data_IF_113311155836
#
_entry.id   IF_113311155836
#
_cell.length_a   1.000
_cell.length_b   1.000
_cell.length_c   1.000
_cell.angle_alpha   90.00
_cell.angle_beta   90.00
_cell.angle_gamma   90.00
#
_symmetry.space_group_name_H-M   'P 1'
#
loop_
_entity.id
_entity.type
_entity.pdbx_description
1 polymer ?
#
# COMPACT_ATOMS: atom_id res chain seq x y z
N UNK A 1 -27.36 -23.65 -11.41
CA UNK A 1 -26.47 -22.32 -12.00
C UNK A 1 -26.09 -21.42 -10.95
N UNK A 2 -25.22 -21.35 -10.48
CA UNK A 2 -24.60 -19.58 -9.71
C UNK A 2 -25.16 -19.12 -10.27
N UNK A 3 -25.56 -17.90 -9.19
CA UNK A 3 -26.41 -16.89 -9.41
C UNK A 3 -24.73 -16.00 -9.32
N UNK A 4 -24.35 -14.81 -10.39
CA UNK A 4 -23.50 -14.21 -10.45
C UNK A 4 -23.03 -13.13 -9.33
N UNK A 5 -22.41 -13.20 -8.79
CA UNK A 5 -22.22 -12.25 -7.95
C UNK A 5 -22.09 -10.49 -8.61
N UNK A 6 -22.05 -10.61 -9.77
CA UNK A 6 -21.20 -8.71 -10.75
C UNK A 6 -22.05 -9.76 -11.83
N UNK A 7 -22.92 -8.79 -12.42
CA UNK A 7 -23.87 -8.84 -13.86
C UNK A 7 -23.30 -7.91 -14.96
N UNK A 8 -21.67 -6.99 -13.99
CA UNK A 8 -21.49 -6.16 -15.63
C UNK A 8 -20.51 -6.63 -15.79
N UNK A 9 -20.07 -6.02 -17.16
CA UNK A 9 -18.99 -6.51 -17.69
C UNK A 9 -17.50 -6.12 -17.12
N UNK A 10 -16.43 -7.04 -17.30
CA UNK A 10 -15.26 -6.53 -16.60
C UNK A 10 -14.48 -5.81 -17.59
N UNK A 11 -13.48 -5.06 -17.38
CA UNK A 11 -12.66 -4.77 -15.96
C UNK A 11 -13.54 -3.72 -14.84
N UNK A 12 -13.99 -4.72 -13.53
CA UNK A 12 -14.61 -3.95 -12.38
C UNK A 12 -13.80 -3.97 -11.45
N UNK A 13 -13.82 -2.21 -10.80
CA UNK A 13 -13.11 -1.85 -9.90
C UNK A 13 -14.25 -0.90 -9.51
N UNK A 14 -14.15 -1.05 -7.86
CA UNK A 14 -15.31 -0.27 -7.37
C UNK A 14 -14.11 0.70 -6.09
N UNK A 15 -15.08 1.84 -5.57
CA UNK A 15 -14.05 2.68 -4.85
C UNK A 15 -14.53 2.49 -3.50
N UNK A 16 -13.85 3.07 -2.26
CA UNK A 16 -14.74 3.27 -0.86
C UNK A 16 -14.46 4.34 -1.13
N UNK A 17 -15.00 5.91 -0.86
CA UNK A 17 -14.89 7.15 -0.23
C UNK A 17 -14.16 7.21 1.25
N UNK A 18 -12.81 8.07 0.97
CA UNK A 18 -12.20 8.40 2.09
C UNK A 18 -13.12 8.63 3.29
N UNK A 19 -12.24 8.74 4.99
CA UNK A 19 -12.87 8.30 6.37
C UNK A 19 -13.94 7.55 6.25
N UNK A 20 -14.58 6.26 5.32
CA UNK A 20 -14.96 5.13 5.57
C UNK A 20 -13.88 4.38 6.26
N UNK A 21 -15.23 3.13 7.70
CA UNK A 21 -14.34 2.17 8.36
C UNK A 21 -14.33 0.99 7.25
N UNK A 22 -13.00 1.25 6.34
CA UNK A 22 -12.62 -0.01 5.29
C UNK A 22 -13.62 -1.38 5.52
N UNK A 23 -13.04 -2.35 6.54
CA UNK A 23 -13.47 -3.71 6.93
C UNK A 23 -15.10 -3.61 6.44
N UNK A 24 -15.46 -2.43 7.62
CA UNK A 24 -17.16 -2.51 7.67
C UNK A 24 -17.72 -2.43 6.49
N UNK A 25 -17.17 -1.18 5.59
CA UNK A 25 -18.25 -0.93 4.51
C UNK A 25 -18.03 -2.06 3.50
N UNK A 26 -16.37 -2.83 3.40
CA UNK A 26 -16.45 -3.54 2.60
C UNK A 26 -17.49 -4.84 2.97
N UNK A 27 -17.56 -5.15 3.75
CA UNK A 27 -18.65 -5.97 4.48
C UNK A 27 -19.46 -6.22 4.22
N UNK A 28 -20.18 -4.70 4.41
CA UNK A 28 -21.46 -4.54 3.65
C UNK A 28 -22.04 -4.71 2.55
N UNK A 29 -21.16 -4.09 1.52
CA UNK A 29 -21.16 -4.15 0.14
C UNK A 29 -21.35 -5.51 -0.28
N UNK A 30 -20.75 -6.69 0.47
CA UNK A 30 -20.13 -7.66 -0.09
C UNK A 30 -21.82 -8.52 0.61
N UNK A 31 -22.57 -8.09 1.58
CA UNK A 31 -23.79 -8.61 2.03
C UNK A 31 -24.63 -8.01 1.37
N UNK A 32 -24.70 -6.58 0.92
CA UNK A 32 -26.08 -6.24 -0.25
C UNK A 32 -26.02 -7.09 -1.19
N UNK A 33 -24.41 -7.40 -2.24
CA UNK A 33 -24.24 -8.33 -3.52
C UNK A 33 -25.42 -9.81 -2.97
N UNK A 34 -25.08 -9.75 -1.94
CA UNK A 34 -25.08 -11.52 -1.39
C UNK A 34 -26.92 -11.60 -1.09
N UNK A 35 -27.31 -10.51 -0.92
CA UNK A 35 -28.88 -10.38 -0.56
C UNK A 35 -29.82 -11.38 -1.18
N UNK A 36 -29.92 -12.70 -0.68
CA UNK A 36 -31.25 -13.55 -0.87
C UNK A 36 -30.44 -14.55 -1.96
N UNK A 37 -28.74 -14.74 -1.60
CA UNK A 37 -27.77 -15.72 -2.47
C UNK A 37 -28.18 -17.03 -1.27
N UNK A 38 -27.79 -18.17 -1.59
CA UNK A 38 -27.94 -19.17 -0.75
C UNK A 38 -26.23 -19.25 0.04
N UNK A 39 -26.95 -19.90 1.38
CA UNK A 39 -25.51 -19.34 2.49
C UNK A 39 -23.89 -19.84 2.33
N UNK A 40 -23.74 -20.90 1.15
CA UNK A 40 -23.08 -21.08 0.30
C UNK A 40 -22.24 -20.41 -0.41
N UNK A 41 -22.77 -19.82 -0.80
CA UNK A 41 -22.13 -18.76 -1.79
C UNK A 41 -21.40 -17.31 -0.92
N UNK A 42 -21.10 -17.29 -0.16
CA UNK A 42 -20.12 -16.53 0.60
C UNK A 42 -18.88 -17.67 0.78
N UNK A 43 -19.14 -18.74 1.21
CA UNK A 43 -18.26 -19.67 1.06
C UNK A 43 -17.18 -19.98 -0.12
N UNK A 44 -17.96 -19.33 -1.54
CA UNK A 44 -17.10 -19.44 -2.73
C UNK A 44 -16.53 -17.95 -3.20
N UNK A 45 -16.87 -17.33 -2.55
CA UNK A 45 -15.71 -15.89 -2.58
C UNK A 45 -14.72 -15.88 -1.97
N UNK A 46 -13.44 -15.73 -3.19
CA UNK A 46 -11.86 -15.61 -2.25
C UNK A 46 -11.64 -14.03 -2.71
N UNK A 47 -11.00 -13.82 -1.54
CA UNK A 47 -10.73 -12.07 -0.85
C UNK A 47 -9.49 -12.44 -0.38
N UNK A 48 -9.00 -11.33 -1.29
CA UNK A 48 -7.57 -11.18 -1.31
C UNK A 48 -7.40 -10.06 -0.37
N UNK A 49 -6.60 -9.73 0.66
CA UNK A 49 -6.04 -8.55 1.16
C UNK A 49 -4.93 -8.13 1.58
N UNK A 50 -4.11 -6.83 1.24
CA UNK A 50 -2.78 -6.51 1.65
C UNK A 50 -2.08 -6.76 3.00
N UNK A 51 -2.62 -6.51 3.61
CA UNK A 51 -2.11 -7.28 5.09
C UNK A 51 -3.14 -8.30 6.55
N UNK A 52 -2.07 -8.59 7.12
CA UNK A 52 -2.62 -9.28 8.25
C UNK A 52 -3.63 -8.17 8.87
N UNK A 53 -3.73 -7.26 9.32
CA UNK A 53 -4.43 -6.39 10.28
C UNK A 53 -5.83 -6.00 9.43
N UNK A 54 -5.72 -6.16 7.97
CA UNK A 54 -7.06 -5.61 7.41
C UNK A 54 -7.77 -7.03 7.27
N UNK A 55 -6.56 -8.07 7.04
CA UNK A 55 -7.69 -9.41 7.11
C UNK A 55 -8.33 -9.56 8.10
N UNK A 56 -7.83 -9.23 9.24
CA UNK A 56 -8.62 -9.25 10.59
C UNK A 56 -9.47 -8.43 11.01
N UNK A 57 -9.40 -7.10 10.67
CA UNK A 57 -10.68 -6.46 10.81
C UNK A 57 -11.95 -6.61 10.07
N UNK A 58 -11.50 -7.45 8.52
CA UNK A 58 -12.15 -7.64 8.03
C UNK A 58 -13.19 -8.71 8.13
N UNK A 59 -12.55 -9.89 9.27
CA UNK A 59 -12.77 -10.99 9.48
C UNK A 59 -13.72 -10.71 10.99
N UNK A 60 -13.51 -9.52 11.75
CA UNK A 60 -14.34 -9.44 12.95
C UNK A 60 -15.59 -8.91 12.54
N UNK A 61 -15.02 -7.86 11.25
CA UNK A 61 -16.77 -7.50 10.89
C UNK A 61 -17.91 -8.24 10.24
N UNK A 62 -16.97 -9.08 9.69
CA UNK A 62 -17.84 -10.49 9.29
C UNK A 62 -18.51 -11.00 10.12
N UNK A 63 -17.74 -11.71 11.39
CA UNK A 63 -18.23 -12.52 12.44
C UNK A 63 -19.33 -11.51 13.67
N UNK A 64 -18.83 -10.24 13.10
CA UNK A 64 -19.95 -8.89 14.09
C UNK A 64 -21.60 -9.25 13.30
N UNK A 65 -21.75 -9.75 12.06
CA UNK A 65 -23.00 -9.85 11.13
C UNK A 65 -23.59 -10.93 11.55
N UNK A 66 -23.20 -11.62 12.99
CA UNK A 66 -23.96 -13.23 13.18
C UNK A 66 -23.61 -14.51 12.30
N UNK A 67 -24.02 -15.61 12.91
CA UNK A 67 -23.44 -16.79 12.69
C UNK A 67 -23.73 -17.16 10.65
N UNK A 68 -22.76 -17.56 10.15
CA UNK A 68 -22.82 -18.19 8.63
C UNK A 68 -21.46 -18.53 8.27
N UNK A 69 -21.69 -19.05 6.89
CA UNK A 69 -20.08 -19.21 5.98
C UNK A 69 -19.58 -17.76 5.76
N UNK A 70 -18.03 -18.06 5.69
CA UNK A 70 -17.61 -16.79 5.60
C UNK A 70 -16.75 -17.07 3.97
N UNK A 71 -16.20 -15.65 3.75
CA UNK A 71 -15.44 -15.77 2.27
C UNK A 71 -14.32 -16.12 2.98
N UNK A 72 -13.45 -16.97 1.81
CA UNK A 72 -11.96 -17.38 2.17
C UNK A 72 -10.87 -16.13 1.61
N UNK A 73 -10.80 -16.13 3.23
CA UNK A 73 -9.58 -14.88 3.32
C UNK A 73 -8.46 -15.53 3.01
N UNK A 74 -7.67 -14.35 1.95
CA UNK A 74 -6.58 -14.79 1.93
C UNK A 74 -5.63 -13.53 2.10
N UNK A 75 -4.37 -13.60 2.41
CA UNK A 75 -3.06 -11.99 2.34
C UNK A 75 -2.89 -12.71 0.44
N UNK A 76 -2.76 -11.22 0.08
CA UNK A 76 -2.02 -11.02 -0.86
C UNK A 76 -0.56 -11.77 -1.13
N UNK A 77 -0.10 -11.18 -0.53
CA UNK A 77 1.65 -12.31 -0.33
C UNK A 77 1.52 -13.69 -0.19
N UNK A 78 0.06 -13.83 0.49
CA UNK A 78 0.25 -15.47 0.38
C UNK A 78 0.63 -16.18 -0.96
N UNK A 79 -0.19 -15.17 -1.80
CA UNK A 79 -0.43 -16.13 -3.51
C UNK A 79 0.96 -16.36 -3.69
N UNK A 80 1.82 -15.67 -3.71
CA UNK A 80 3.60 -16.46 -3.64
C UNK A 80 3.82 -17.38 -3.23
N UNK A 81 3.31 -17.89 -2.17
CA UNK A 81 3.41 -18.89 -0.95
C UNK A 81 2.86 -20.25 -1.66
N UNK A 82 2.12 -20.14 -2.23
CA UNK A 82 1.09 -21.15 -2.72
C UNK A 82 2.07 -22.57 -3.32
N UNK A 83 1.97 -23.79 -2.84
CA UNK A 83 2.32 -24.69 -3.23
C UNK A 83 2.10 -25.19 -4.60
N UNK A 84 1.11 -24.83 -5.23
CA UNK A 84 0.74 -25.62 -6.79
C UNK A 84 1.81 -24.88 -7.35
N UNK A 85 2.66 -23.65 -7.13
CA UNK A 85 3.45 -22.75 -8.33
C UNK A 85 4.77 -23.86 -8.42
N UNK A 86 4.47 -25.13 -9.05
CA UNK A 86 5.33 -26.22 -9.41
C UNK A 86 6.78 -25.19 -10.45
N UNK A 87 8.31 -25.98 -10.03
CA UNK A 87 9.25 -25.20 -10.52
C UNK A 87 9.43 -23.56 -10.39
N UNK A 88 8.74 -23.18 -9.58
CA UNK A 88 9.26 -21.80 -8.80
C UNK A 88 10.27 -21.78 -7.85
N UNK A 89 11.44 -21.44 -7.15
CA UNK A 89 12.36 -21.83 -6.38
C UNK A 89 11.76 -20.83 -5.24
N UNK A 90 11.61 -21.19 -4.20
CA UNK A 90 11.09 -20.66 -3.13
C UNK A 90 11.89 -19.21 -2.92
N UNK A 91 11.65 -18.51 -1.77
CA UNK A 91 12.33 -16.62 -1.64
C UNK A 91 13.44 -16.76 -0.75
N UNK A 92 14.34 -16.16 -1.14
CA UNK A 92 15.55 -16.91 -0.20
C UNK A 92 15.29 -15.86 1.00
N UNK A 93 15.67 -16.57 1.48
CA UNK A 93 15.98 -15.90 3.22
C UNK A 93 16.32 -14.76 3.31
N UNK A 94 15.65 -13.46 4.09
CA UNK A 94 16.40 -12.01 3.24
C UNK A 94 17.96 -11.81 3.92
N UNK A 95 18.49 -13.03 5.08
CA UNK A 95 19.28 -12.66 5.78
C UNK A 95 20.66 -13.14 5.06
N UNK A 96 19.88 -14.51 4.68
CA UNK A 96 20.79 -15.16 3.69
C UNK A 96 21.12 -14.50 2.57
N UNK A 97 20.53 -13.17 1.85
CA UNK A 97 21.07 -12.61 0.90
C UNK A 97 21.77 -11.41 1.07
N UNK A 98 21.34 -10.51 2.12
CA UNK A 98 22.22 -9.66 2.93
C UNK A 98 23.43 -10.26 2.91
N UNK A 99 24.04 -11.15 3.87
CA UNK A 99 25.08 -12.16 3.83
C UNK A 99 25.78 -11.98 2.47
N UNK A 100 25.01 -12.50 1.57
CA UNK A 100 26.04 -12.94 -0.03
C UNK A 100 26.08 -11.34 -0.61
N UNK A 101 25.31 -10.59 -0.48
CA UNK A 101 25.64 -9.25 -1.19
C UNK A 101 26.91 -8.53 -0.16
N UNK A 102 26.95 -8.85 1.08
CA UNK A 102 28.24 -8.61 2.18
C UNK A 102 29.13 -9.06 1.65
N UNK A 103 29.32 -9.77 1.11
CA UNK A 103 30.80 -10.68 0.42
C UNK A 103 31.09 -10.33 -0.71
N UNK A 104 29.79 -9.66 -1.78
CA UNK A 104 30.58 -8.85 -2.90
C UNK A 104 30.50 -7.47 -2.79
N UNK A 105 29.93 -6.74 -1.99
CA UNK A 105 30.30 -5.66 -1.89
C UNK A 105 31.72 -5.67 -1.10
N UNK A 106 32.16 -6.29 -0.58
CA UNK A 106 33.66 -6.30 0.71
C UNK A 106 34.98 -6.39 -0.56
N UNK A 107 34.21 -7.57 -1.37
CA UNK A 107 35.15 -7.63 -2.40
C UNK A 107 35.59 -6.63 -3.49
N UNK A 108 34.45 -5.62 -3.43
CA UNK A 108 34.37 -4.65 -4.77
C UNK A 108 34.67 -3.19 -3.52
N UNK A 109 34.91 -3.13 -2.77
CA UNK A 109 35.61 -2.14 -1.65
C UNK A 109 36.97 -2.28 -1.18
N UNK A 110 37.30 -3.49 -1.65
CA UNK A 110 38.97 -3.95 -1.29
C UNK A 110 39.09 -4.03 -3.17
N UNK A 111 38.84 -3.50 -4.28
CA UNK A 111 39.07 -3.29 -5.31
C UNK A 111 39.13 -2.15 -5.57
N UNK A 112 38.35 -1.05 -5.15
CA UNK A 112 37.46 0.16 -5.27
C UNK A 112 37.57 0.59 -4.08
N UNK A 113 38.68 1.15 -3.04
CA UNK A 113 38.24 1.71 -2.05
C UNK A 113 37.90 3.11 -1.85
N UNK A 114 37.96 3.80 -2.81
CA UNK A 114 37.46 5.51 -3.53
C UNK A 114 36.05 5.19 -3.50
N UNK A 115 35.18 3.66 -3.44
CA UNK A 115 33.82 4.04 -3.68
C UNK A 115 33.17 4.47 -2.66
N UNK A 116 32.97 3.81 -1.38
CA UNK A 116 33.02 3.68 0.07
C UNK A 116 33.55 3.65 0.95
N UNK A 117 34.02 4.07 2.25
CA UNK A 117 34.46 2.88 3.52
C UNK A 117 33.81 1.76 3.58
N UNK A 118 35.01 1.00 4.17
CA UNK A 118 34.43 -0.05 4.69
C UNK A 118 33.46 -0.33 5.71
N UNK A 119 33.45 0.70 6.22
CA UNK A 119 32.72 0.77 7.69
C UNK A 119 31.33 0.60 7.15
N UNK A 120 31.08 0.86 5.96
CA UNK A 120 29.65 1.32 5.76
C UNK A 120 29.22 0.13 4.41
N UNK A 121 30.06 -1.17 4.76
CA UNK A 121 29.99 -2.25 4.09
C UNK A 121 28.59 -3.04 4.29
N UNK A 122 27.67 -3.03 5.86
CA UNK A 122 26.26 -3.68 6.03
C UNK A 122 25.35 -2.74 5.36
N UNK A 123 25.86 -1.57 5.61
CA UNK A 123 24.73 -0.31 5.12
C UNK A 123 24.33 -0.48 3.64
N UNK A 124 25.54 -0.54 3.20
CA UNK A 124 25.55 -0.86 1.05
C UNK A 124 25.00 -2.23 1.33
N UNK A 125 25.00 -3.00 1.89
CA UNK A 125 24.40 -4.26 1.80
C UNK A 125 22.86 -4.60 1.77
N UNK A 126 22.67 -3.97 2.83
CA UNK A 126 21.36 -3.33 3.03
C UNK A 126 20.65 -3.17 1.66
N UNK A 127 21.19 -1.90 1.85
CA UNK A 127 20.45 -0.89 0.93
C UNK A 127 20.19 -1.77 -0.87
N UNK A 128 21.47 -2.38 -1.44
CA UNK A 128 21.21 -3.28 -2.21
C UNK A 128 20.39 -4.28 -2.20
N UNK A 129 20.39 -4.79 -1.15
CA UNK A 129 19.34 -6.20 -0.82
C UNK A 129 18.05 -5.49 -1.13
N UNK A 130 17.65 -4.10 -0.41
CA UNK A 130 16.34 -3.60 -0.83
C UNK A 130 16.23 -3.19 -2.24
N UNK A 131 17.07 -2.33 -2.92
CA UNK A 131 16.94 -2.05 -4.30
C UNK A 131 16.70 -3.30 -5.12
N UNK A 132 17.08 -4.61 -5.06
CA UNK A 132 17.25 -5.70 -5.57
C UNK A 132 15.89 -6.39 -6.13
N UNK A 133 15.33 -6.24 -4.64
CA UNK A 133 13.89 -6.79 -4.09
C UNK A 133 13.07 -5.72 -4.90
N UNK A 134 12.72 -4.21 -4.94
CA UNK A 134 12.26 -3.66 -5.48
C UNK A 134 12.31 -3.82 -7.13
N UNK A 135 13.57 -3.80 -7.79
CA UNK A 135 13.69 -4.44 -8.89
C UNK A 135 13.70 -5.18 -9.52
N UNK A 136 13.49 -6.77 -8.72
CA UNK A 136 12.65 -7.39 -9.11
C UNK A 136 11.38 -7.84 -8.96
N UNK A 137 10.26 -7.06 -8.08
CA UNK A 137 9.01 -6.86 -7.54
C UNK A 137 8.65 -5.75 -9.04
N UNK A 138 9.49 -4.97 -9.11
CA UNK A 138 8.72 -4.56 -10.13
C UNK A 138 8.76 -4.82 -11.91
N UNK A 139 10.07 -5.61 -12.04
CA UNK A 139 10.14 -6.12 -13.47
C UNK A 139 11.35 -5.67 -13.83
N UNK A 140 12.31 -5.07 -13.52
CA UNK A 140 13.21 -4.05 -13.51
C UNK A 140 14.74 -4.74 -13.89
N UNK A 141 15.39 -5.03 -14.88
CA UNK A 141 16.27 -5.36 -14.62
C UNK A 141 17.66 -4.61 -15.06
N UNK A 142 18.80 -4.84 -14.30
CA UNK A 142 19.75 -4.12 -14.28
C UNK A 142 20.22 -3.62 -15.25
N UNK A 143 20.31 -4.18 -16.39
CA UNK A 143 20.32 -4.30 -18.03
C UNK A 143 19.29 -2.68 -18.45
N UNK A 144 18.32 -2.81 -17.85
CA UNK A 144 17.21 -1.49 -17.67
C UNK A 144 17.74 -0.47 -17.07
N UNK A 145 18.52 -0.14 -15.81
CA UNK A 145 18.80 0.84 -15.44
C UNK A 145 19.96 1.40 -15.97
N UNK A 146 21.15 0.58 -16.77
CA UNK A 146 22.29 0.63 -17.48
C UNK A 146 22.23 1.43 -18.86
N UNK A 147 20.30 1.35 -19.43
CA UNK A 147 20.27 2.02 -20.91
C UNK A 147 19.56 3.42 -20.73
N UNK A 148 19.58 4.01 -18.79
CA UNK A 148 18.89 5.04 -18.85
C UNK A 148 20.33 5.99 -18.99
N UNK A 149 20.22 7.02 -20.01
CA UNK A 149 21.12 8.08 -20.44
C UNK A 149 21.63 9.04 -19.73
N UNK A 150 22.57 9.87 -19.11
CA UNK A 150 23.32 10.97 -18.32
C UNK A 150 22.33 12.29 -18.70
N UNK A 151 21.43 12.33 -19.78
CA UNK A 151 21.12 13.44 -20.30
C UNK A 151 20.14 13.68 -18.97
N UNK A 152 19.70 12.79 -18.68
CA UNK A 152 18.45 13.47 -17.54
C UNK A 152 18.61 13.78 -16.48
N UNK A 153 20.14 13.50 -15.94
CA UNK A 153 20.93 13.41 -15.18
C UNK A 153 22.21 13.91 -14.99
N UNK A 154 21.71 15.42 -15.86
CA UNK A 154 23.41 16.09 -16.13
C UNK A 154 24.58 16.53 -15.35
N UNK A 155 24.32 16.83 -13.99
CA UNK A 155 24.94 17.15 -12.93
C UNK A 155 25.50 15.66 -12.52
N UNK A 156 26.06 14.49 -12.63
CA UNK A 156 25.90 13.52 -12.02
C UNK A 156 27.00 12.29 -12.79
N UNK A 157 27.24 13.02 -13.88
CA UNK A 157 28.55 11.84 -14.58
C UNK A 157 29.28 10.86 -14.37
N UNK A 158 30.43 11.64 -13.36
CA UNK A 158 31.46 10.75 -13.58
C UNK A 158 31.00 9.74 -11.36
N UNK A 159 29.59 10.12 -10.46
CA UNK A 159 28.82 9.52 -9.75
C UNK A 159 27.69 8.24 -10.40
N UNK A 160 27.46 8.55 -11.86
CA UNK A 160 26.22 7.70 -12.22
C UNK A 160 26.93 6.90 -12.78
N UNK A 161 28.43 6.66 -13.05
CA UNK A 161 29.04 5.60 -14.04
C UNK A 161 29.45 4.44 -12.30
N UNK A 162 29.79 5.19 -12.00
CA UNK A 162 30.22 4.62 -10.70
C UNK A 162 28.87 3.53 -9.82
N UNK A 163 28.00 4.69 -9.80
CA UNK A 163 26.57 3.42 -9.19
C UNK A 163 26.17 2.38 -10.29
N UNK A 164 26.43 2.69 -11.40
CA UNK A 164 26.10 1.69 -12.41
C UNK A 164 26.83 0.50 -12.32
N UNK A 165 28.31 0.62 -12.17
CA UNK A 165 29.17 -0.29 -12.18
C UNK A 165 29.00 -1.10 -10.20
N UNK A 166 28.54 -0.49 -10.15
CA UNK A 166 28.08 -1.22 -8.70
C UNK A 166 26.90 -1.65 -9.08
N UNK A 167 25.93 -1.33 -9.39
CA UNK A 167 24.63 -2.00 -9.87
C UNK A 167 24.62 -3.60 -10.55
N UNK A 168 25.79 -3.72 -11.70
CA UNK A 168 26.00 -4.72 -11.89
C UNK A 168 26.51 -6.00 -11.57
N UNK A 169 26.79 -6.00 -10.07
CA UNK A 169 27.16 -6.67 -9.26
C UNK A 169 26.05 -7.62 -9.40
N UNK A 170 24.65 -7.14 -9.17
CA UNK A 170 23.41 -7.48 -8.98
C UNK A 170 22.87 -8.43 -10.16
N UNK A 171 23.51 -8.44 -11.71
CA UNK A 171 23.14 -9.13 -12.98
C UNK A 171 22.90 -10.74 -12.63
N UNK A 172 24.30 -11.53 -11.62
CA UNK A 172 23.64 -13.05 -11.83
C UNK A 172 22.50 -13.07 -11.04
N UNK A 173 21.66 -12.39 -10.48
CA UNK A 173 20.79 -12.67 -9.86
C UNK A 173 19.38 -12.90 -10.29
N UNK A 174 19.11 -12.24 -11.59
CA UNK A 174 18.43 -11.66 -12.60
C UNK A 174 18.24 -12.67 -13.79
N UNK A 175 19.51 -13.70 -13.96
CA UNK A 175 19.26 -14.61 -14.94
C UNK A 175 18.58 -15.87 -14.78
N UNK A 176 18.50 -16.85 -15.65
CA UNK A 176 18.06 -17.81 -15.15
C UNK A 176 18.79 -19.24 -14.29
N UNK A 177 18.21 -19.30 -12.66
CA UNK A 177 18.79 -19.76 -11.59
C UNK A 177 18.77 -18.98 -10.87
N UNK A 178 18.20 -17.66 -10.82
CA UNK A 178 18.47 -16.89 -9.93
C UNK A 178 17.35 -16.79 -8.56
N UNK A 179 17.43 -17.28 -7.95
CA UNK A 179 16.71 -17.64 -6.56
C UNK A 179 15.48 -16.11 -6.62
N UNK A 180 14.27 -15.85 -6.92
CA UNK A 180 13.77 -14.40 -6.31
C UNK A 180 13.68 -14.26 -4.76
N UNK A 181 14.16 -12.81 -4.50
CA UNK A 181 13.45 -12.66 -3.36
C UNK A 181 11.41 -12.59 -3.35
N UNK A 182 11.31 -11.73 -1.59
CA UNK A 182 10.15 -12.05 -1.52
C UNK A 182 8.73 -11.17 -2.69
N UNK A 183 9.57 -9.96 -3.39
CA UNK A 183 8.09 -9.54 -4.15
C UNK A 183 8.87 -9.77 -5.13
N UNK A 184 9.54 -10.36 -5.62
CA UNK A 184 10.08 -10.96 -7.20
C UNK A 184 9.97 -12.58 -7.30
N UNK A 185 9.26 -13.01 -6.51
CA UNK A 185 8.39 -14.26 -5.96
C UNK A 185 7.16 -14.10 -6.77
N UNK A 186 6.72 -12.82 -5.66
CA UNK A 186 5.68 -12.61 -6.17
C UNK A 186 4.94 -11.72 -7.31
N UNK A 187 5.78 -10.89 -7.90
CA UNK A 187 5.37 -11.30 -9.32
C UNK A 187 5.55 -12.17 -10.26
N UNK A 188 6.72 -13.07 -10.12
CA UNK A 188 6.35 -14.07 -11.16
C UNK A 188 5.41 -14.96 -10.83
N UNK A 189 4.65 -15.65 -9.36
CA UNK A 189 2.90 -16.03 -9.43
C UNK A 189 2.53 -15.04 -9.90
N UNK A 190 2.53 -14.20 -9.94
CA UNK A 190 1.05 -12.70 -10.34
C UNK A 190 1.43 -13.52 -12.11
N UNK A 191 1.91 -12.66 -12.58
CA UNK A 191 2.69 -13.36 -14.24
C UNK A 191 2.04 -14.88 -14.51
N UNK A 192 2.53 -15.97 -13.91
CA UNK A 192 1.74 -16.87 -14.20
C UNK A 192 0.38 -17.16 -13.82
N UNK A 193 -0.25 -16.37 -12.89
CA UNK A 193 -1.69 -16.20 -12.69
C UNK A 193 -2.52 -15.79 -13.81
N UNK A 194 -1.73 -14.78 -14.31
CA UNK A 194 -2.40 -13.86 -15.53
C UNK A 194 -2.61 -14.80 -16.64
N UNK A 195 -1.52 -15.47 -17.04
CA UNK A 195 -1.79 -16.56 -18.00
C UNK A 195 -2.61 -17.84 -17.97
N UNK A 196 -2.32 -18.16 -16.42
CA UNK A 196 -3.66 -19.20 -16.36
C UNK A 196 -4.47 -19.03 -16.32
N UNK A 197 -5.02 -17.50 -15.90
CA UNK A 197 -6.47 -17.27 -16.30
C UNK A 197 -6.85 -17.03 -17.48
N UNK A 198 -5.98 -16.44 -17.88
CA UNK A 198 -6.20 -15.86 -19.79
C UNK A 198 -6.76 -17.65 -20.72
N UNK A 199 -6.50 -18.71 -20.13
CA UNK A 199 -6.98 -19.76 -20.51
C UNK A 199 -8.23 -20.27 -19.64
N UNK A 200 -7.96 -20.12 -18.24
CA UNK A 200 -8.62 -20.93 -17.46
C UNK A 200 -9.07 -20.01 -16.08
N UNK A 201 -10.20 -19.54 -16.48
CA UNK A 201 -10.58 -18.45 -15.50
C UNK A 201 -11.42 -18.78 -14.41
N UNK A 202 -11.51 -18.59 -13.33
CA UNK A 202 -12.07 -19.14 -12.02
C UNK A 202 -13.29 -18.77 -12.48
N UNK A 203 -14.93 -19.42 -12.03
CA UNK A 203 -16.02 -19.42 -12.18
C UNK A 203 -16.23 -18.83 -11.05
N UNK A 204 -15.98 -18.85 -9.39
CA UNK A 204 -16.31 -18.22 -8.62
C UNK A 204 -15.44 -16.95 -8.41
N UNK A 205 -16.23 -15.98 -7.46
CA UNK A 205 -16.20 -14.82 -7.39
C UNK A 205 -13.95 -14.37 -6.74
N UNK A 206 -13.48 -13.69 -7.19
CA UNK A 206 -12.42 -13.50 -6.92
C UNK A 206 -12.05 -11.69 -6.37
N UNK A 207 -12.07 -11.52 -5.16
CA UNK A 207 -11.83 -10.20 -5.09
C UNK A 207 -10.79 -9.83 -4.29
N UNK A 208 -10.05 -8.22 -4.85
CA UNK A 208 -8.92 -7.73 -4.23
C UNK A 208 -9.34 -6.42 -3.66
N UNK A 209 -9.29 -6.67 -2.06
CA UNK A 209 -9.87 -5.24 -1.49
C UNK A 209 -8.56 -4.67 -0.64
N UNK A 210 -8.73 -3.20 -0.63
CA UNK A 210 -7.98 -2.34 0.38
C UNK A 210 -6.48 -2.72 -0.12
N UNK A 211 -5.89 -2.87 -1.21
CA UNK A 211 -4.62 -3.24 -2.25
C UNK A 211 -4.93 -2.13 -2.80
N UNK A 212 -3.52 -1.13 -2.82
CA UNK A 212 -3.05 0.12 -3.43
C UNK A 212 -2.31 -0.34 -4.59
N UNK A 213 -2.20 -1.61 -5.15
CA UNK A 213 -0.91 -1.59 -6.38
C UNK A 213 0.48 -1.09 -6.16
N UNK A 214 0.77 -0.62 -4.90
CA UNK A 214 1.83 -0.23 -4.59
C UNK A 214 3.07 -0.94 -4.86
N UNK A 215 3.16 -1.87 -5.34
CA UNK A 215 4.07 -3.23 -5.85
C UNK A 215 3.75 -3.99 -6.82
N UNK A 216 4.83 -4.03 -7.80
CA UNK A 216 4.63 -4.54 -9.02
C UNK A 216 3.37 -6.19 -9.16
N UNK A 217 4.17 -7.21 -8.10
CA UNK A 217 3.28 -8.25 -8.11
C UNK A 217 1.74 -7.74 -7.57
N UNK A 218 1.54 -7.20 -6.66
CA UNK A 218 0.65 -6.68 -5.85
C UNK A 218 -0.48 -6.57 -7.42
N UNK A 219 0.20 -5.25 -7.91
CA UNK A 219 -0.63 -4.33 -9.20
C UNK A 219 -0.69 -5.55 -10.21
N UNK A 220 -0.16 -6.25 -10.66
CA UNK A 220 -0.44 -7.21 -11.57
C UNK A 220 -1.50 -8.01 -11.49
N UNK A 221 -1.73 -9.04 -10.38
CA UNK A 221 -2.80 -9.66 -9.67
C UNK A 221 -4.14 -8.79 -9.42
N UNK A 222 -3.86 -7.48 -9.01
CA UNK A 222 -4.98 -6.39 -9.28
C UNK A 222 -5.93 -6.31 -10.55
N UNK A 223 -5.19 -6.25 -11.55
CA UNK A 223 -5.48 -6.18 -12.63
C UNK A 223 -6.06 -7.33 -13.42
N UNK A 224 -5.61 -8.84 -13.33
CA UNK A 224 -6.01 -9.71 -13.31
C UNK A 224 -6.99 -10.09 -12.99
N UNK A 225 -7.78 -10.04 -11.47
CA UNK A 225 -8.33 -10.15 -10.98
C UNK A 225 -9.36 -8.98 -11.25
N UNK A 226 -9.34 -7.84 -11.91
CA UNK A 226 -10.48 -7.31 -12.11
C UNK A 226 -10.84 -7.63 -13.73
N UNK A 227 -10.33 -8.23 -14.21
CA UNK A 227 -10.18 -8.87 -15.76
C UNK A 227 -11.25 -10.21 -15.92
N UNK A 228 -11.60 -11.10 -14.60
CA UNK A 228 -11.74 -12.04 -14.30
C UNK A 228 -13.68 -12.09 -14.60
N UNK A 229 -14.12 -13.14 -15.01
CA UNK A 229 -15.58 -12.96 -15.25
C UNK A 229 -15.96 -12.73 -14.06
N UNK A 230 -16.12 -13.26 -12.93
CA UNK A 230 -16.46 -12.63 -11.70
C UNK A 230 -15.29 -12.12 -10.73
N UNK A 231 -14.55 -11.56 -11.16
CA UNK A 231 -13.07 -10.90 -10.43
C UNK A 231 -13.70 -9.26 -10.42
N UNK A 232 -13.09 -8.93 -8.88
CA UNK A 232 -13.32 -7.81 -9.09
C UNK A 232 -12.28 -6.65 -7.80
N UNK A 233 -11.70 -5.56 -8.19
CA UNK A 233 -10.90 -5.15 -6.79
C UNK A 233 -11.71 -3.47 -6.27
N UNK A 234 -11.48 -3.53 -5.22
CA UNK A 234 -12.10 -2.99 -4.42
C UNK A 234 -11.14 -1.61 -3.59
N UNK A 235 -10.86 -0.19 -4.45
CA UNK A 235 -9.90 0.77 -3.95
C UNK A 235 -10.20 1.23 -2.38
N UNK A 236 -9.18 1.22 -1.45
CA UNK A 236 -9.20 2.36 -0.56
C UNK A 236 -8.81 3.69 -1.06
N UNK A 237 -9.75 4.01 0.25
CA UNK A 237 -10.12 5.76 0.18
C UNK A 237 -10.32 6.68 -1.01
N UNK A 238 -10.66 5.86 -2.23
CA UNK A 238 -10.98 6.43 -3.78
C UNK A 238 -11.37 7.83 -3.80
N UNK A 239 -10.60 8.92 -4.03
CA UNK A 239 -11.60 9.96 -4.42
C UNK A 239 -12.53 10.35 -5.15
N UNK A 240 -13.70 10.12 -5.16
CA UNK A 240 -14.59 10.48 -6.25
C UNK A 240 -15.19 12.10 -6.19
N UNK A 241 -14.43 13.11 -5.38
CA UNK A 241 -14.29 14.48 -5.48
C UNK A 241 -13.15 14.84 -5.76
N UNK A 242 -12.25 14.19 -6.43
CA UNK A 242 -11.38 14.35 -7.62
C UNK A 242 -11.53 15.06 -8.91
N UNK A 243 -11.37 16.08 -9.31
CA UNK A 243 -11.88 16.54 -10.55
C UNK A 243 -10.77 15.63 -11.99
N UNK A 244 -11.70 15.32 -13.00
CA UNK A 244 -10.88 14.63 -13.98
C UNK A 244 -9.36 15.39 -14.78
N UNK A 245 -9.56 16.60 -14.80
CA UNK A 245 -8.38 17.37 -15.13
C UNK A 245 -6.95 16.94 -14.21
N UNK A 246 -7.22 16.83 -12.97
CA UNK A 246 -6.48 16.61 -11.57
C UNK A 246 -6.01 15.16 -11.99
N UNK A 247 -7.28 14.14 -12.27
CA UNK A 247 -6.89 12.54 -12.76
C UNK A 247 -5.79 12.58 -13.74
N UNK A 248 -6.07 13.78 -14.96
CA UNK A 248 -5.44 13.40 -16.40
C UNK A 248 -3.88 14.13 -16.03
N UNK A 249 -3.76 14.74 -15.20
CA UNK A 249 -2.21 15.29 -14.64
C UNK A 249 -1.53 13.64 -14.05
N UNK A 250 -1.76 12.74 -13.55
CA UNK A 250 -1.19 11.83 -12.85
C UNK A 250 -0.65 11.09 -13.77
N UNK A 251 -0.05 11.72 -15.22
CA UNK A 251 0.71 11.13 -16.24
C UNK A 251 2.10 10.73 -15.98
N UNK A 252 2.74 11.38 -15.03
CA UNK A 252 4.11 11.14 -14.79
C UNK A 252 4.76 11.11 -13.39
N UNK A 253 5.15 10.11 -12.79
CA UNK A 253 5.96 9.70 -11.16
C UNK A 253 6.33 10.73 -10.90
N UNK A 254 7.17 12.05 -11.61
CA UNK A 254 8.32 13.26 -10.95
C UNK A 254 7.12 13.88 -10.73
N UNK A 255 6.00 13.97 -10.66
CA UNK A 255 4.81 15.23 -10.30
C UNK A 255 3.78 14.66 -9.75
N UNK A 256 3.12 13.37 -9.84
CA UNK A 256 2.33 12.73 -9.38
C UNK A 256 2.38 11.69 -8.19
N UNK A 257 3.76 11.22 -8.24
CA UNK A 257 3.88 9.99 -7.43
C UNK A 257 3.56 10.29 -5.83
N UNK A 258 3.62 11.48 -5.14
CA UNK A 258 3.18 11.66 -3.99
C UNK A 258 1.96 11.83 -3.32
N UNK A 259 0.95 11.72 -4.25
CA UNK A 259 -0.33 11.85 -4.71
C UNK A 259 -1.20 10.68 -4.22
N UNK A 260 -1.76 10.33 -2.98
CA UNK A 260 -2.24 9.20 -2.86
C UNK A 260 -3.05 8.44 -3.73
N UNK A 261 -4.07 9.26 -4.67
CA UNK A 261 -4.67 8.15 -5.92
C UNK A 261 -3.65 8.10 -7.15
N UNK A 262 -2.56 8.63 -6.88
CA UNK A 262 -1.68 8.12 -8.31
C UNK A 262 -1.53 7.17 -8.67
N UNK A 263 -1.34 5.80 -8.02
CA UNK A 263 -1.59 4.97 -7.99
C UNK A 263 -2.32 3.95 -8.33
N UNK A 264 -3.69 4.37 -8.04
CA UNK A 264 -5.06 4.24 -9.08
C UNK A 264 -5.40 5.04 -10.27
N UNK A 265 -4.86 6.10 -10.48
CA UNK A 265 -4.90 6.34 -11.81
C UNK A 265 -3.73 5.31 -13.00
N UNK A 266 -3.29 5.09 -12.59
CA UNK A 266 -1.96 4.03 -13.02
C UNK A 266 -2.44 2.71 -13.51
N UNK A 267 -3.62 2.10 -12.28
CA UNK A 267 -4.19 1.34 -12.43
C UNK A 267 -5.32 1.03 -13.62
N UNK A 268 -5.68 2.14 -13.09
CA UNK A 268 -6.91 2.78 -13.99
C UNK A 268 -6.40 2.41 -15.64
N UNK A 269 -5.00 3.27 -16.10
CA UNK A 269 -4.86 3.17 -17.04
C UNK A 269 -4.29 2.30 -17.78
N UNK A 270 -4.15 1.35 -17.05
CA UNK A 270 -3.81 -0.35 -17.10
C UNK A 270 -5.07 -1.32 -17.66
N UNK A 271 -6.06 -0.70 -17.11
CA UNK A 271 -7.30 -1.07 -17.40
C UNK A 271 -8.00 -0.87 -18.14
N UNK A 272 -7.75 0.50 -18.82
CA UNK A 272 -8.29 1.38 -19.74
C UNK A 272 -9.81 1.63 -19.36
N UNK A 273 -9.70 2.22 -17.69
CA UNK A 273 -10.76 2.78 -17.28
C UNK A 273 -10.42 4.05 -17.36
N UNK A 274 -11.42 4.76 -17.18
CA UNK A 274 -11.26 6.63 -16.56
C UNK A 274 -11.82 6.46 -15.38
N UNK A 275 -11.42 7.15 -14.50
CA UNK A 275 -11.45 7.42 -12.60
C UNK A 275 -13.32 7.42 -12.78
N UNK A 276 -14.17 7.86 -13.65
CA UNK A 276 -15.18 7.81 -13.45
C UNK A 276 -16.21 6.81 -13.70
N UNK A 277 -15.36 5.82 -14.21
CA UNK A 277 -16.12 4.46 -14.02
C UNK A 277 -16.02 3.57 -13.26
N UNK A 278 -15.17 4.25 -11.63
CA UNK A 278 -15.07 3.51 -10.82
C UNK A 278 -16.37 3.79 -9.87
N UNK A 279 -17.25 2.97 -9.25
CA UNK A 279 -18.50 3.06 -8.87
C UNK A 279 -18.08 2.86 -7.26
N UNK A 280 -19.22 3.34 -6.43
CA UNK A 280 -18.77 3.49 -5.11
C UNK A 280 -19.39 1.94 -4.95
N UNK A 281 -18.53 1.20 -4.12
CA UNK A 281 -18.34 -0.23 -3.33
C UNK A 281 -19.63 -0.36 -2.66
N UNK A 282 -20.36 0.82 -1.53
CA UNK A 282 -21.66 0.72 -0.98
C UNK A 282 -22.13 1.97 -1.21
N UNK A 283 -23.76 1.83 -1.04
CA UNK A 283 -24.44 3.40 -0.85
C UNK A 283 -23.79 4.10 0.29
N UNK A 284 -23.37 3.60 1.30
CA UNK A 284 -22.76 4.64 2.32
C UNK A 284 -21.61 5.52 2.25
N UNK A 285 -22.41 6.90 2.45
CA UNK A 285 -21.49 8.02 2.06
C UNK A 285 -20.40 8.10 2.97
N UNK A 286 -19.22 9.07 2.80
CA UNK A 286 -17.97 9.42 3.79
C UNK A 286 -18.74 10.21 5.31
N UNK A 287 -18.32 9.95 6.35
CA UNK A 287 -18.92 10.29 7.68
C UNK A 287 -19.52 11.81 7.57
N UNK A 288 -18.07 12.68 7.13
CA UNK A 288 -18.67 13.85 6.69
C UNK A 288 -18.19 14.14 5.26
N UNK A 289 -18.98 14.51 4.28
CA UNK A 289 -19.06 14.58 2.96
C UNK A 289 -18.08 16.18 2.83
N UNK A 290 -18.06 17.12 3.55
CA UNK A 290 -17.46 18.55 3.28
C UNK A 290 -15.95 18.28 3.54
N UNK A 291 -15.54 17.58 4.45
CA UNK A 291 -14.50 17.32 4.99
C UNK A 291 -13.74 16.21 3.82
N UNK A 292 -14.38 15.43 3.08
CA UNK A 292 -13.70 14.22 1.86
C UNK A 292 -13.51 15.65 0.77
N UNK A 293 -14.58 16.37 0.83
CA UNK A 293 -13.82 17.64 -0.08
C UNK A 293 -12.97 18.92 -0.40
N UNK A 294 -12.80 19.12 1.10
CA UNK A 294 -11.78 19.93 1.89
C UNK A 294 -10.54 19.19 1.22
N UNK A 295 -10.73 17.82 2.04
CA UNK A 295 -9.11 16.92 1.83
C UNK A 295 -8.59 16.95 0.06
N UNK A 296 -9.58 16.63 -0.75
CA UNK A 296 -9.70 16.78 -2.16
C UNK A 296 -8.64 17.80 -2.59
N UNK A 297 -9.38 18.82 -2.68
CA UNK A 297 -8.80 20.31 -2.41
C UNK A 297 -7.22 20.06 -1.84
N UNK A 298 -7.62 20.06 -0.51
CA UNK A 298 -6.05 20.22 0.16
C UNK A 298 -4.99 19.45 -0.62
N UNK A 299 -5.02 18.36 -1.13
CA UNK A 299 -3.90 17.12 -1.48
C UNK A 299 -4.19 17.37 -2.97
N UNK A 300 -4.55 18.61 -3.77
CA UNK A 300 -3.90 18.47 -5.04
C UNK A 300 -2.60 18.43 -5.50
N UNK A 301 -2.11 18.35 -6.61
CA UNK A 301 -0.71 18.16 -6.85
C UNK A 301 -0.16 19.44 -7.70
N UNK A 302 0.76 20.10 -7.14
CA UNK A 302 1.22 21.41 -7.29
C UNK A 302 1.24 21.42 -8.99
N UNK A 303 1.29 22.44 -9.65
CA UNK A 303 0.91 23.91 -9.05
C UNK A 303 -0.78 23.57 -8.71
N UNK A 304 -0.79 23.98 -6.98
CA UNK A 304 -2.07 24.45 -6.91
C UNK A 304 -2.57 25.33 -6.66
N UNK A 305 -2.37 26.65 -6.21
CA UNK A 305 -2.74 28.11 -5.73
C UNK A 305 -3.28 28.75 -6.12
N UNK A 306 -4.01 28.36 -7.91
CA UNK A 306 -4.61 28.65 -8.66
C UNK A 306 -6.24 28.02 -8.58
N UNK A 307 -5.62 26.63 -7.97
CA UNK A 307 -7.23 25.42 -7.95
C UNK A 307 -7.58 25.68 -6.53
N UNK A 308 -6.87 26.17 -5.53
CA UNK A 308 -7.37 26.55 -3.86
C UNK A 308 -8.44 27.82 -4.58
N UNK A 309 -7.56 28.85 -5.00
CA UNK A 309 -8.49 30.40 -5.28
C UNK A 309 -9.57 29.80 -5.93
N UNK A 310 -9.68 29.42 -6.97
CA UNK A 310 -10.97 28.91 -7.64
C UNK A 310 -12.34 27.87 -7.18
N UNK A 311 -11.43 26.99 -6.75
CA UNK A 311 -12.75 26.14 -6.14
C UNK A 311 -12.72 25.88 -4.66
N UNK A 312 -11.93 26.80 -3.60
CA UNK A 312 -11.88 27.30 -2.45
C UNK A 312 -13.36 27.39 -2.08
N UNK A 313 -13.92 28.46 -2.63
CA UNK A 313 -15.14 29.23 -2.68
C UNK A 313 -16.02 28.65 -2.81
N UNK A 314 -16.36 27.20 -3.35
CA UNK A 314 -17.47 26.51 -3.58
C UNK A 314 -17.22 25.53 -2.41
N UNK A 315 -16.43 25.20 -1.80
CA UNK A 315 -16.66 24.56 -0.59
C UNK A 315 -17.52 25.35 0.43
N UNK A 316 -17.87 26.65 0.45
CA UNK A 316 -18.95 27.04 1.51
C UNK A 316 -18.36 27.78 3.11
N UNK A 317 -19.33 27.10 3.99
CA UNK A 317 -18.85 26.72 5.50
C UNK A 317 -17.71 25.80 5.63
N UNK A 318 -16.86 25.96 5.95
CA UNK A 318 -15.60 25.11 6.51
C UNK A 318 -15.67 24.76 7.98
N UNK A 319 -16.84 25.50 9.00
CA UNK A 319 -16.86 24.74 10.35
C UNK A 319 -17.51 23.58 10.63
N UNK A 320 -18.39 22.32 9.56
CA UNK A 320 -18.48 21.25 9.78
C UNK A 320 -17.36 20.82 9.11
N UNK A 321 -16.62 20.76 8.22
CA UNK A 321 -15.69 19.87 7.77
C UNK A 321 -14.58 19.80 8.47
N UNK A 322 -14.24 21.43 9.39
CA UNK A 322 -12.84 21.01 10.32
C UNK A 322 -13.76 20.59 11.99
N UNK A 323 -15.20 20.14 12.06
CA UNK A 323 -15.77 20.16 13.41
C UNK A 323 -14.40 18.97 13.80
N UNK A 324 -14.04 19.34 15.13
CA UNK A 324 -13.24 18.48 15.68
C UNK A 324 -11.39 18.01 15.16
N UNK A 325 -11.51 19.13 14.57
CA UNK A 325 -9.85 19.07 14.15
C UNK A 325 -9.52 20.53 14.62
N UNK A 326 -7.81 20.49 15.11
CA UNK A 326 -7.73 21.22 16.00
C UNK A 326 -5.75 21.77 15.70
N UNK A 327 -5.56 22.79 16.07
CA UNK A 327 -4.29 23.01 14.90
C UNK A 327 -3.58 22.90 16.15
N UNK A 328 -2.28 22.70 16.37
CA UNK A 328 -1.41 23.08 17.48
C UNK A 328 -0.24 23.39 17.57
N UNK A 329 0.48 24.42 17.48
CA UNK A 329 1.40 25.58 17.29
C UNK A 329 2.49 25.03 18.73
N UNK A 330 3.09 24.30 18.73
CA UNK A 330 4.01 24.21 19.90
C UNK A 330 5.46 25.18 20.14
N UNK A 331 5.64 25.93 21.03
CA UNK A 331 6.89 26.59 20.98
C UNK A 331 8.29 25.92 21.04
N UNK A 332 8.28 24.49 21.21
CA UNK A 332 9.51 23.21 20.98
C UNK A 332 8.76 22.37 20.62
N UNK A 333 9.95 21.26 19.65
CA UNK A 333 9.39 20.18 20.10
C UNK A 333 9.58 19.11 21.66
N UNK A 334 9.64 19.59 22.59
CA UNK A 334 9.31 19.30 23.20
C UNK A 334 8.13 19.60 23.98
N UNK A 335 7.42 20.50 24.14
CA UNK A 335 6.14 21.18 24.36
C UNK A 335 5.52 20.57 23.04
N UNK A 336 5.39 20.31 22.12
CA UNK A 336 4.76 19.33 20.48
C UNK A 336 4.39 17.88 21.24
N UNK A 337 5.19 17.56 22.20
CA UNK A 337 5.40 15.96 22.59
C UNK A 337 4.22 15.61 23.96
N UNK A 338 4.09 16.38 24.57
CA UNK A 338 3.73 16.66 26.25
C UNK A 338 2.53 16.95 25.59
N UNK A 339 2.10 17.99 24.42
CA UNK A 339 0.60 18.35 24.57
C UNK A 339 -0.42 17.28 23.53
N UNK A 340 0.53 16.33 22.55
CA UNK A 340 0.22 15.28 22.21
C UNK A 340 -0.06 13.63 23.64
N UNK A 341 0.89 14.15 24.02
CA UNK A 341 0.85 13.09 24.74
C UNK A 341 -0.51 13.31 25.95
N UNK A 342 -0.35 14.18 26.79
CA UNK A 342 -1.59 14.93 27.59
C UNK A 342 -3.18 14.72 26.30
N UNK A 343 -3.01 14.97 25.51
CA UNK A 343 -4.27 14.94 24.85
C UNK A 343 -4.69 12.74 24.35
N UNK A 344 -3.63 12.34 24.05
CA UNK A 344 -4.13 10.77 23.99
C UNK A 344 -4.42 10.25 25.28
N UNK A 345 -3.83 10.83 26.36
CA UNK A 345 -4.03 10.04 28.08
C UNK A 345 -5.61 10.61 27.83
N UNK A 346 -6.11 11.88 27.65
CA UNK A 346 -7.30 12.11 28.05
C UNK A 346 -8.52 11.14 27.28
N UNK A 347 -7.97 11.23 25.54
CA UNK A 347 -8.83 10.11 24.78
C UNK A 347 -8.84 9.20 25.59
N UNK A 348 -8.30 8.01 26.14
CA UNK A 348 -7.93 6.91 26.70
C UNK A 348 -8.27 6.94 28.00
N UNK A 349 -8.61 7.93 28.89
CA UNK A 349 -9.32 7.94 30.49
C UNK A 349 -10.82 7.99 29.50
N UNK A 350 -11.04 8.63 28.62
CA UNK A 350 -12.72 8.60 27.77
C UNK A 350 -13.12 7.13 27.29
N UNK A 351 -11.93 5.73 27.36
CA UNK A 351 -12.41 5.22 26.56
C UNK A 351 -12.53 5.09 24.88
N UNK A 352 -11.60 6.24 24.30
CA UNK A 352 -11.29 6.78 23.10
C UNK A 352 -10.25 5.74 22.58
N UNK A 353 -10.19 5.38 21.05
CA UNK A 353 -9.18 5.25 20.63
C UNK A 353 -8.45 5.98 20.16
N UNK A 354 -7.16 6.32 20.32
CA UNK A 354 -5.90 7.40 19.96
C UNK A 354 -4.91 6.63 18.99
N UNK A 355 -4.14 7.35 18.27
CA UNK A 355 -3.18 6.95 17.51
C UNK A 355 -2.53 8.13 16.84
N UNK A 356 -1.07 7.93 17.05
CA UNK A 356 -0.35 9.04 16.61
C UNK A 356 0.29 8.75 15.55
N UNK A 357 0.09 9.54 14.59
CA UNK A 357 0.68 8.85 13.02
C UNK A 357 2.39 10.40 12.71
N UNK A 358 2.90 10.29 12.85
CA UNK A 358 4.39 10.70 11.93
C UNK A 358 5.41 9.91 11.55
N UNK A 359 5.72 10.90 10.79
CA UNK A 359 7.20 10.64 10.08
C UNK A 359 8.50 10.65 11.07
N UNK A 360 8.38 11.39 11.83
CA UNK A 360 10.01 11.70 12.68
C UNK A 360 9.96 10.80 13.86
N UNK A 361 10.54 10.15 13.55
CA UNK A 361 10.87 8.96 15.06
C UNK A 361 10.95 9.65 16.35
N UNK A 362 11.62 10.66 16.21
CA UNK A 362 11.95 11.48 17.61
C UNK A 362 10.66 12.11 18.33
N UNK A 363 10.06 12.42 17.52
CA UNK A 363 8.31 13.00 18.23
C UNK A 363 7.66 11.84 18.43
N UNK A 364 7.79 10.61 17.74
CA UNK A 364 7.49 9.38 18.70
C UNK A 364 7.86 9.03 19.98
N UNK A 365 8.95 9.15 19.48
CA UNK A 365 9.67 8.57 21.01
C UNK A 365 9.77 9.41 22.16
N UNK A 366 9.42 10.97 21.86
CA UNK A 366 9.13 11.74 22.63
C UNK A 366 7.72 11.79 23.67
N UNK A 367 6.73 11.36 22.64
CA UNK A 367 5.55 11.49 23.10
C UNK A 367 5.42 9.53 23.90
N UNK A 368 6.14 8.36 23.43
CA UNK A 368 5.72 7.60 24.33
C UNK A 368 6.34 7.82 25.48
N UNK A 369 8.15 8.46 25.89
CA UNK A 369 8.17 9.11 26.82
C UNK A 369 7.43 9.68 28.03
N UNK A 370 6.62 10.85 27.32
CA UNK A 370 5.72 11.62 28.13
C UNK A 370 4.67 10.87 28.51
N UNK A 371 3.90 9.48 27.94
CA UNK A 371 2.89 9.26 28.39
C UNK A 371 3.21 7.93 29.45
N UNK A 372 4.32 7.50 28.94
CA UNK A 372 5.16 6.50 30.64
C UNK A 372 5.70 6.81 31.88
N UNK A 373 5.64 8.62 31.69
CA UNK A 373 5.82 9.16 32.87
C UNK A 373 4.09 9.53 34.02
N UNK A 374 3.30 8.72 33.41
CA UNK A 374 1.90 8.82 34.12
C UNK A 374 1.63 7.56 33.85
N UNK A 375 1.89 5.87 34.24
CA UNK A 375 1.21 4.80 34.84
C UNK A 375 1.63 4.00 33.36
N UNK A 376 2.42 3.82 32.59
CA UNK A 376 2.66 3.04 31.78
C UNK A 376 1.61 2.08 30.82
N UNK A 377 0.49 3.44 30.56
CA UNK A 377 -0.23 3.27 29.50
C UNK A 377 0.38 2.80 28.25
N UNK A 378 1.90 2.67 27.91
CA UNK A 378 2.89 2.58 26.62
C UNK A 378 2.58 0.84 26.30
N UNK A 379 2.05 0.13 25.89
CA UNK A 379 2.32 -0.67 24.63
C UNK A 379 2.74 -0.08 23.37
N UNK A 380 4.08 0.77 23.33
CA UNK A 380 4.30 1.02 21.98
C UNK A 380 4.14 0.56 21.03
N UNK A 381 3.65 0.35 20.38
CA UNK A 381 3.63 -0.01 18.62
C UNK A 381 3.75 1.26 17.94
N UNK A 382 4.99 1.70 17.81
CA UNK A 382 5.31 2.40 16.98
C UNK A 382 4.92 2.33 15.57
N UNK A 383 3.56 3.01 15.10
CA UNK A 383 3.17 3.04 13.38
C UNK A 383 4.39 4.23 13.07
N UNK A 384 5.85 3.83 12.68
CA UNK A 384 6.56 4.76 11.81
C UNK A 384 5.77 4.77 10.79
N UNK A 385 5.28 5.24 10.09
CA UNK A 385 5.21 5.63 8.80
C UNK A 385 6.46 5.07 8.34
N UNK A 386 6.27 4.45 7.28
CA UNK A 386 7.30 3.54 6.20
C UNK A 386 7.07 4.07 4.98
N UNK A 387 7.99 5.34 4.92
CA UNK A 387 8.44 5.14 3.63
C UNK A 387 9.24 4.21 3.56
N UNK A 388 8.97 2.92 2.63
CA UNK A 388 10.12 1.79 2.48
C UNK A 388 10.01 0.70 4.08
N UNK A 389 9.88 -0.70 3.00
CA UNK A 389 9.89 -2.00 2.91
C UNK A 389 9.74 -3.01 4.55
N UNK A 390 9.59 -4.02 4.90
CA UNK A 390 9.29 -4.75 5.97
C UNK A 390 10.25 -5.42 6.54
N UNK A 391 10.57 -5.57 7.98
CA UNK A 391 10.49 -7.03 8.65
C UNK A 391 9.54 -6.71 10.04
N UNK A 392 9.12 -8.22 10.19
CA UNK A 392 7.96 -8.72 11.13
C UNK A 392 8.99 -8.46 12.59
N UNK A 393 8.37 -8.79 13.76
CA UNK A 393 6.76 -9.10 14.11
C UNK A 393 6.47 -8.75 15.80
N UNK A 394 5.28 -8.74 15.68
CA UNK A 394 5.08 -8.47 17.47
C UNK A 394 3.88 -7.86 17.65
N UNK A 395 2.66 -8.81 18.03
CA UNK A 395 1.31 -8.49 18.18
C UNK A 395 1.37 -6.59 19.09
N UNK A 396 -0.04 -6.20 18.54
CA UNK A 396 -0.43 -5.57 19.81
C UNK A 396 -1.94 -5.78 19.98
N UNK A 397 -2.16 -5.36 21.26
CA UNK A 397 -3.52 -6.17 21.29
C UNK A 397 -4.66 -4.57 21.23
N UNK A 398 -5.59 -4.38 21.73
CA UNK A 398 -6.65 -3.67 21.69
C UNK A 398 -6.38 -2.97 23.13
N UNK A 399 -6.62 -1.68 23.17
CA UNK A 399 -6.38 -1.23 24.38
C UNK A 399 -7.72 -1.46 24.67
N UNK A 400 -8.16 -1.97 25.65
CA UNK A 400 -9.32 -2.27 26.65
C UNK A 400 -8.75 -1.49 28.28
N UNK A 401 -9.31 -0.64 28.81
CA UNK A 401 -9.02 -0.42 29.72
C UNK A 401 -8.86 -1.50 31.12
#
# INVERSE_FOLDING_TARGET
MTAALFDSPAPRVFGLPPGLPFAAALTEGLAARLAGAPPEAWGRITLYLPARRMLRAVRDALEARGPGLLPRLRLLSEVALDPAWVGLPPPVPPLRRRLELARLVGALLEKEPDLAPRAHLYDLADSLAQLMEEMQGEGVPPAAIARLEPTDLADLSGHWERSLRFLRILEPWFGEGGAPEGEGRLRQVAERLCTLWESAPPQDPVIVAGATGAQGGARLLMEAVARLPQGAVVLPAFDFDLPEPVWEGFDSPLTGEDHPQFRFACLLRRLGLSPRSVRPWTVREAPVPARARLISLALRPPPVTDQWLAEGPALGDLRPACAGLTLLEAPSPRFEAEAIAARMRDGIARGETCALVTADRSLARRVAAALDRWGGWCRTTALACRSDSRRRAGSCGRWHG
#
